data_IF_976259223450
#
_entry.id   IF_976259223450
#
_cell.length_a   1.000
_cell.length_b   1.000
_cell.length_c   1.000
_cell.angle_alpha   90.00
_cell.angle_beta   90.00
_cell.angle_gamma   90.00
#
_symmetry.space_group_name_H-M   'P 1'
#
loop_
_entity.id
_entity.type
_entity.pdbx_description
1 polymer ?
#
# COMPACT_ATOMS: atom_id res chain seq x y z
N UNK A 1 12.64 -18.96 -4.88
CA UNK A 1 13.19 -19.11 -3.34
C UNK A 1 13.13 -18.56 -2.71
N UNK A 2 13.58 -16.91 -2.80
CA UNK A 2 13.95 -16.02 -1.93
C UNK A 2 12.11 -15.60 -1.29
N UNK A 3 10.87 -15.32 -1.95
CA UNK A 3 9.82 -15.10 -1.57
C UNK A 3 9.08 -16.36 -0.99
N UNK A 4 9.34 -17.83 -1.61
CA UNK A 4 8.75 -18.82 -0.91
C UNK A 4 9.63 -18.84 0.53
N UNK A 5 10.73 -18.30 1.15
CA UNK A 5 11.06 -18.39 2.46
C UNK A 5 10.34 -16.80 3.13
N UNK A 6 9.42 -16.32 2.54
CA UNK A 6 8.84 -14.82 3.07
C UNK A 6 7.40 -15.77 3.12
N UNK A 7 7.21 -16.87 3.27
CA UNK A 7 5.45 -17.32 2.80
C UNK A 7 4.70 -16.93 1.79
N UNK A 8 5.36 -16.26 0.96
CA UNK A 8 4.43 -16.07 -0.46
C UNK A 8 4.19 -16.32 -1.24
N UNK A 9 2.99 -17.07 -1.72
CA UNK A 9 2.08 -18.10 -2.56
C UNK A 9 2.39 -17.61 -3.38
N UNK A 10 3.01 -18.25 -4.40
CA UNK A 10 2.78 -17.93 -6.04
C UNK A 10 1.88 -18.97 -7.02
N UNK A 11 0.62 -18.60 -7.39
CA UNK A 11 -0.20 -18.95 -7.78
C UNK A 11 -0.10 -18.34 -9.28
N UNK A 12 0.86 -18.51 -9.84
CA UNK A 12 0.75 -18.62 -11.45
C UNK A 12 2.24 -19.18 -11.97
N UNK A 13 1.73 -19.74 -12.95
CA UNK A 13 2.31 -20.68 -13.40
C UNK A 13 3.74 -19.94 -14.86
N UNK A 14 4.63 -20.20 -14.08
CA UNK A 14 5.80 -20.04 -15.09
C UNK A 14 5.41 -19.66 -16.71
N UNK A 15 5.98 -19.00 -17.38
CA UNK A 15 5.69 -18.75 -18.75
C UNK A 15 7.18 -19.17 -19.33
N UNK A 16 6.88 -20.69 -20.44
CA UNK A 16 8.36 -20.90 -20.80
C UNK A 16 9.13 -20.46 -21.61
N UNK A 17 8.75 -19.19 -22.50
CA UNK A 17 9.35 -18.10 -23.20
C UNK A 17 9.55 -16.89 -22.36
N UNK A 18 8.90 -16.31 -21.04
CA UNK A 18 9.02 -15.67 -20.95
C UNK A 18 10.22 -14.84 -20.36
N UNK A 19 11.06 -13.69 -20.71
CA UNK A 19 11.69 -12.90 -19.83
C UNK A 19 11.32 -12.36 -18.49
N UNK A 20 11.44 -12.81 -17.36
CA UNK A 20 11.04 -12.59 -16.02
C UNK A 20 11.85 -11.09 -15.81
N UNK A 21 10.42 -10.06 -15.52
CA UNK A 21 10.70 -8.94 -15.42
C UNK A 21 11.00 -8.81 -13.72
N UNK A 22 11.31 -7.96 -13.28
CA UNK A 22 11.91 -7.91 -12.01
C UNK A 22 10.53 -7.93 -10.97
N UNK A 23 9.62 -7.75 -11.38
CA UNK A 23 8.29 -7.66 -11.04
C UNK A 23 6.93 -8.21 -11.73
N UNK A 24 6.46 -9.85 -10.95
CA UNK A 24 5.56 -10.33 -11.19
C UNK A 24 4.36 -9.39 -11.94
N UNK A 25 3.99 -9.26 -12.84
CA UNK A 25 2.70 -9.07 -13.89
C UNK A 25 1.42 -10.29 -14.12
N UNK A 26 0.92 -10.35 -12.87
CA UNK A 26 -0.40 -11.12 -13.53
C UNK A 26 -1.08 -10.58 -13.89
N UNK A 27 -1.19 -10.77 -15.20
CA UNK A 27 -2.14 -10.60 -16.61
C UNK A 27 -2.43 -11.96 -17.07
N UNK A 28 -3.05 -12.71 -16.10
CA UNK A 28 -3.85 -13.91 -16.51
C UNK A 28 -5.73 -14.07 -16.17
N UNK A 29 -6.04 -14.80 -17.57
CA UNK A 29 -7.70 -14.85 -17.00
C UNK A 29 -8.02 -15.15 -16.06
N UNK A 30 -7.08 -16.22 -15.53
CA UNK A 30 -7.00 -17.01 -14.28
C UNK A 30 -7.11 -16.29 -12.81
N UNK A 31 -7.28 -14.91 -12.94
CA UNK A 31 -6.95 -14.32 -11.75
C UNK A 31 -8.48 -14.62 -10.97
N UNK A 32 -9.19 -14.87 -11.45
CA UNK A 32 -10.51 -14.53 -11.39
C UNK A 32 -11.06 -15.92 -10.42
N UNK A 33 -10.35 -16.89 -11.01
CA UNK A 33 -9.97 -17.98 -10.10
C UNK A 33 -9.23 -18.44 -8.89
N UNK A 34 -8.19 -17.90 -9.01
CA UNK A 34 -7.48 -17.28 -7.96
C UNK A 34 -7.95 -16.71 -6.67
N UNK A 35 -8.57 -15.35 -7.01
CA UNK A 35 -9.71 -14.92 -5.68
C UNK A 35 -10.41 -15.43 -5.39
N UNK A 36 -11.55 -16.37 -6.04
CA UNK A 36 -12.63 -16.91 -6.02
C UNK A 36 -12.40 -18.08 -4.90
N UNK A 37 -11.10 -18.64 -5.02
CA UNK A 37 -10.90 -19.99 -4.46
C UNK A 37 -9.76 -19.67 -3.19
N UNK A 38 -9.47 -18.32 -2.86
CA UNK A 38 -9.54 -17.97 -1.89
C UNK A 38 -9.67 -16.50 -1.07
N UNK A 39 -10.29 -16.67 0.43
CA UNK A 39 -10.53 -15.40 0.92
C UNK A 39 -9.58 -14.40 0.77
N UNK A 40 -9.72 -13.50 0.25
CA UNK A 40 -8.69 -12.14 -0.28
C UNK A 40 -9.33 -10.91 0.44
N UNK A 41 -8.42 -10.64 1.26
CA UNK A 41 -8.91 -9.30 2.68
C UNK A 41 -8.39 -7.92 1.52
N UNK A 42 -7.33 -8.10 0.83
CA UNK A 42 -6.99 -6.53 -0.06
C UNK A 42 -6.73 -7.38 -1.09
N UNK A 43 -6.93 -6.69 -2.05
CA UNK A 43 -5.96 -6.87 -3.36
C UNK A 43 -5.40 -5.72 -4.05
N UNK A 44 -3.90 -5.70 -4.38
CA UNK A 44 -3.02 -4.46 -4.47
C UNK A 44 -2.50 -4.46 -5.68
N UNK A 45 -2.49 -3.35 -6.62
CA UNK A 45 -2.29 -3.36 -7.80
C UNK A 45 -1.09 -2.36 -8.05
N UNK A 46 0.03 -2.17 -8.73
CA UNK A 46 1.17 -1.63 -9.09
C UNK A 46 0.70 -0.63 -10.20
N UNK A 47 1.24 0.40 -9.96
CA UNK A 47 0.45 1.68 -10.88
C UNK A 47 0.97 1.44 -11.92
N UNK A 48 1.86 1.14 -12.50
CA UNK A 48 2.75 0.74 -13.39
C UNK A 48 2.41 -0.30 -14.35
N UNK A 49 1.40 -1.19 -13.85
CA UNK A 49 0.23 -2.13 -14.87
C UNK A 49 0.03 -1.60 -15.38
N UNK A 50 -1.04 0.17 -14.99
CA UNK A 50 -1.61 0.80 -15.92
C UNK A 50 -1.32 1.52 -17.29
N UNK A 51 0.18 0.97 -17.42
CA UNK A 51 1.07 1.01 -18.51
C UNK A 51 0.95 0.32 -20.08
N UNK A 52 0.34 -0.77 -19.51
CA UNK A 52 0.41 -1.98 -20.56
C UNK A 52 -0.64 -2.07 -20.56
N UNK A 53 -1.50 -1.43 -21.78
CA UNK A 53 -2.85 -1.19 -22.70
C UNK A 53 -3.28 -2.70 -22.48
N UNK A 54 -2.90 -3.51 -22.46
CA UNK A 54 -3.70 -4.93 -22.36
C UNK A 54 -4.09 -5.52 -21.03
N UNK A 55 -3.21 -4.55 -20.31
CA UNK A 55 -3.58 -5.20 -18.35
C UNK A 55 -4.49 -4.47 -18.36
N UNK A 56 -5.19 -3.05 -18.71
CA UNK A 56 -5.89 -2.22 -18.02
C UNK A 56 -7.83 -3.72 -17.73
N UNK A 57 -7.78 -4.06 -18.91
CA UNK A 57 -9.14 -5.13 -19.02
C UNK A 57 -8.94 -5.99 -17.73
N UNK A 58 -7.83 -6.73 -17.93
CA UNK A 58 -7.45 -7.40 -16.66
C UNK A 58 -7.46 -7.11 -15.48
N UNK A 59 -6.85 -5.72 -14.89
CA UNK A 59 -7.15 -5.38 -14.01
C UNK A 59 -8.40 -4.81 -13.58
N UNK A 60 -9.30 -4.40 -14.28
CA UNK A 60 -10.73 -4.31 -14.04
C UNK A 60 -11.57 -4.81 -13.85
N UNK A 61 -11.74 -6.23 -14.58
CA UNK A 61 -11.84 -7.56 -14.31
C UNK A 61 -11.53 -7.97 -12.74
N UNK A 62 -10.07 -7.69 -12.42
CA UNK A 62 -9.75 -8.45 -11.50
C UNK A 62 -10.30 -7.75 -9.96
N UNK A 63 -10.44 -6.32 -10.11
CA UNK A 63 -10.97 -5.29 -9.15
C UNK A 63 -12.25 -5.32 -8.94
N UNK A 64 -13.57 -5.75 -9.74
CA UNK A 64 -14.50 -6.19 -9.98
C UNK A 64 -14.50 -7.60 -8.95
N UNK A 65 -14.23 -8.23 -9.17
CA UNK A 65 -13.79 -9.95 -8.66
C UNK A 65 -13.53 -9.73 -6.66
N UNK A 66 -12.55 -8.98 -6.73
CA UNK A 66 -11.56 -8.83 -4.94
C UNK A 66 -13.28 -8.05 -4.64
N UNK A 67 -14.31 -7.11 -5.37
CA UNK A 67 -15.08 -6.03 -4.59
C UNK A 67 -16.10 -7.24 -4.35
N UNK A 68 -16.35 -8.23 -5.49
CA UNK A 68 -17.51 -9.15 -5.24
C UNK A 68 -17.11 -10.03 -3.89
N UNK A 69 -15.64 -10.46 -3.56
CA UNK A 69 -15.41 -11.29 -2.54
C UNK A 69 -15.36 -10.50 -1.36
N UNK A 70 -15.54 -9.26 -1.33
CA UNK A 70 -15.34 -8.14 -0.09
C UNK A 70 -14.05 -7.64 0.43
N UNK A 71 -13.10 -7.79 -1.05
CA UNK A 71 -11.78 -7.62 -0.53
C UNK A 71 -11.50 -5.97 -0.68
N UNK A 72 -10.65 -4.85 0.21
CA UNK A 72 -10.42 -3.97 -0.34
C UNK A 72 -9.46 -4.41 -1.67
N UNK A 73 -9.69 -2.76 -2.39
CA UNK A 73 -8.95 -2.63 -3.54
C UNK A 73 -7.51 -1.51 -3.42
N UNK A 74 -6.50 -1.61 -3.20
CA UNK A 74 -5.33 -0.93 -2.97
C UNK A 74 -4.67 -0.32 -4.27
N UNK A 75 -4.34 0.12 -4.96
CA UNK A 75 -3.12 0.89 -5.45
C UNK A 75 -2.31 1.83 -5.31
N UNK A 76 -1.50 1.41 -6.24
CA UNK A 76 0.12 2.28 -5.59
C UNK A 76 0.13 3.28 -6.71
N UNK A 77 0.90 4.20 -6.50
CA UNK A 77 1.45 4.80 -8.05
C UNK A 77 2.92 4.57 -8.33
N UNK A 78 3.48 4.12 -8.67
CA UNK A 78 4.91 3.94 -9.48
C UNK A 78 5.39 5.05 -9.73
N UNK A 79 6.70 4.69 -10.22
CA UNK A 79 7.82 5.74 -10.72
C UNK A 79 6.69 6.99 -11.21
N UNK A 80 7.41 8.22 -11.15
CA UNK A 80 6.55 9.57 -11.59
C UNK A 80 6.43 9.95 -12.55
N UNK A 81 6.17 8.93 -13.96
CA UNK A 81 5.90 9.19 -15.19
C UNK A 81 4.60 7.94 -15.36
N UNK A 82 4.20 7.50 -14.40
CA UNK A 82 3.00 6.16 -14.53
C UNK A 82 1.92 7.22 -14.55
N UNK A 83 1.38 8.09 -14.99
CA UNK A 83 0.51 9.05 -14.84
C UNK A 83 -0.75 9.33 -16.09
N UNK A 84 0.45 8.94 -17.15
CA UNK A 84 -0.69 9.05 -18.23
C UNK A 84 -1.55 7.85 -19.31
N UNK A 85 -2.07 7.68 -18.17
CA UNK A 85 -3.45 6.50 -18.66
C UNK A 85 -4.35 7.36 -18.57
N UNK A 86 -5.26 6.65 -19.42
CA UNK A 86 -6.42 7.34 -19.73
C UNK A 86 -7.65 6.34 -19.63
N UNK A 87 -8.04 6.21 -18.23
CA UNK A 87 -9.23 5.19 -18.18
C UNK A 87 -10.22 4.59 -16.70
N UNK A 88 -8.92 4.95 -15.86
CA UNK A 88 -9.53 4.60 -14.46
C UNK A 88 -9.59 5.97 -13.76
N UNK A 89 -10.29 6.23 -12.75
CA UNK A 89 -10.56 7.15 -11.76
C UNK A 89 -8.97 7.71 -11.31
N UNK A 90 -7.73 7.94 -12.19
CA UNK A 90 -6.67 8.19 -11.58
C UNK A 90 -6.77 9.92 -12.14
N UNK A 91 -7.89 10.49 -12.71
CA UNK A 91 -8.63 11.76 -12.80
C UNK A 91 -7.75 12.92 -11.69
N UNK A 92 -8.48 12.21 -10.44
CA UNK A 92 -7.59 12.54 -9.12
C UNK A 92 -5.96 12.93 -9.09
N UNK A 93 -5.52 11.61 -9.45
CA UNK A 93 -4.23 11.62 -9.56
C UNK A 93 -3.48 12.70 -10.77
N UNK A 94 -4.25 13.22 -11.84
CA UNK A 94 -3.65 13.72 -13.11
C UNK A 94 -3.60 15.23 -12.69
N UNK A 95 -4.37 15.78 -11.50
CA UNK A 95 -4.32 17.10 -11.02
C UNK A 95 -2.97 17.88 -10.22
N UNK A 96 -2.03 17.03 -10.01
CA UNK A 96 -0.90 17.29 -9.56
C UNK A 96 -0.08 17.67 -10.37
N UNK A 97 0.19 19.28 -10.14
CA UNK A 97 1.55 19.89 -10.69
C UNK A 97 2.44 19.66 -9.83
N UNK A 98 4.20 19.45 -10.43
CA UNK A 98 5.22 19.48 -9.69
C UNK A 98 4.98 20.90 -8.75
N UNK A 99 4.51 21.43 -8.46
CA UNK A 99 4.49 22.74 -7.63
C UNK A 99 3.63 22.57 -6.47
N UNK A 100 2.85 21.65 -6.35
CA UNK A 100 1.50 21.29 -5.19
C UNK A 100 2.62 20.65 -4.17
N UNK A 101 1.89 20.81 -2.98
CA UNK A 101 2.66 20.35 -1.64
C UNK A 101 2.32 19.20 -1.46
N UNK A 102 2.40 17.93 -0.73
CA UNK A 102 2.18 16.76 -0.38
C UNK A 102 1.16 16.70 0.04
N UNK A 103 1.11 17.46 1.19
CA UNK A 103 -0.11 17.79 2.15
C UNK A 103 -1.68 18.07 1.27
N UNK A 104 -1.23 19.44 0.53
CA UNK A 104 -2.38 19.38 -0.69
C UNK A 104 -2.83 18.03 -1.52
N UNK A 105 -1.61 17.32 -1.89
CA UNK A 105 -1.85 16.17 -2.92
C UNK A 105 -2.96 15.43 -1.69
N UNK A 106 -2.73 15.15 -0.38
CA UNK A 106 -3.30 14.07 0.24
C UNK A 106 -4.63 14.71 0.52
N UNK A 107 -5.05 16.07 0.79
CA UNK A 107 -6.27 16.37 0.91
C UNK A 107 -6.68 16.15 -0.56
N UNK A 108 -6.50 16.34 -1.24
CA UNK A 108 -7.43 16.16 -2.66
C UNK A 108 -7.84 15.14 -2.81
N UNK A 109 -6.78 14.08 -3.04
CA UNK A 109 -7.04 12.61 -3.34
C UNK A 109 -8.11 11.97 -2.39
N UNK A 110 -8.09 12.29 -1.10
CA UNK A 110 -8.91 12.01 -0.27
C UNK A 110 -10.48 11.62 -0.41
N UNK A 111 -10.65 12.83 -1.43
CA UNK A 111 -12.08 12.63 -1.46
C UNK A 111 -12.23 11.95 -2.39
N UNK A 112 -11.48 11.15 -3.00
CA UNK A 112 -12.05 9.80 -4.00
C UNK A 112 -11.87 8.79 -3.77
N UNK A 113 -11.26 8.67 -2.45
CA UNK A 113 -10.81 7.34 -2.23
C UNK A 113 -10.96 7.36 -0.36
N UNK A 114 -11.19 6.13 0.31
CA UNK A 114 -11.18 6.24 1.68
C UNK A 114 -10.38 6.47 2.54
N UNK A 115 -9.18 6.10 1.92
CA UNK A 115 -7.70 6.18 2.75
C UNK A 115 -7.12 6.74 1.34
N UNK A 116 -6.16 7.47 1.69
CA UNK A 116 -4.73 8.00 0.54
C UNK A 116 -3.51 8.04 2.00
N UNK A 117 -2.23 7.28 1.03
CA UNK A 117 -1.07 7.51 1.63
C UNK A 117 0.05 8.37 0.89
N UNK A 118 0.57 9.79 1.05
CA UNK A 118 1.37 10.40 0.43
C UNK A 118 2.69 10.15 1.04
N UNK A 119 3.91 9.53 0.58
CA UNK A 119 4.83 9.74 1.30
C UNK A 119 5.99 11.11 0.42
N UNK A 120 6.47 11.87 1.29
CA UNK A 120 7.20 12.85 0.89
C UNK A 120 8.70 13.03 1.44
N UNK A 121 8.85 11.65 0.68
CA UNK A 121 10.65 11.56 1.05
C UNK A 121 11.17 11.80 2.78
N UNK A 122 12.36 12.24 2.71
CA UNK A 122 12.84 12.85 4.01
C UNK A 122 12.01 13.54 5.14
N UNK A 123 11.18 14.13 4.62
CA UNK A 123 10.16 15.18 5.27
C UNK A 123 9.13 13.83 5.77
N UNK A 124 9.10 12.81 5.67
CA UNK A 124 7.78 11.95 6.35
C UNK A 124 6.75 12.03 5.06
N UNK A 125 5.85 11.91 5.74
CA UNK A 125 4.28 11.11 4.97
C UNK A 125 3.02 11.80 5.44
N UNK A 126 2.06 11.71 4.65
CA UNK A 126 0.87 12.34 5.17
C UNK A 126 -0.21 11.14 4.44
N UNK A 127 -1.38 10.75 5.82
CA UNK A 127 -2.27 10.07 5.57
C UNK A 127 -3.78 10.88 5.58
N UNK A 128 -4.08 10.63 4.14
CA UNK A 128 -6.12 11.74 4.04
C UNK A 128 -6.92 10.68 4.39
N UNK A 129 -8.39 11.50 4.56
CA UNK A 129 -9.25 10.89 4.82
C UNK A 129 -10.30 11.89 4.61
N UNK A 130 -11.46 11.71 3.82
CA UNK A 130 -12.50 12.82 3.51
C UNK A 130 -12.18 14.35 3.49
N UNK A 131 -10.93 14.63 3.06
CA UNK A 131 -10.56 15.91 2.69
C UNK A 131 -9.69 16.85 4.26
N UNK A 132 -9.40 15.57 4.92
CA UNK A 132 -8.29 15.93 5.66
C UNK A 132 -7.29 15.44 5.77
N UNK A 133 -5.87 15.45 6.16
CA UNK A 133 -4.51 14.98 6.24
C UNK A 133 -4.01 15.06 7.34
N UNK A 134 -3.46 13.85 7.63
CA UNK A 134 -2.91 13.89 9.38
C UNK A 134 -1.29 13.73 8.35
N UNK A 135 -0.54 14.66 9.06
CA UNK A 135 1.11 14.65 8.96
C UNK A 135 2.00 13.76 10.18
N UNK A 136 3.15 12.82 9.46
CA UNK A 136 3.65 11.52 9.80
C UNK A 136 5.06 12.14 9.89
N UNK A 137 5.87 12.31 10.52
CA UNK A 137 7.07 12.28 11.01
C UNK A 137 8.19 11.39 10.61
N UNK A 138 9.34 11.45 9.82
CA UNK A 138 10.12 10.45 9.77
C UNK A 138 10.82 10.15 10.85
N UNK A 139 10.73 8.77 11.34
CA UNK A 139 11.22 8.23 12.35
C UNK A 139 12.84 8.37 12.34
N UNK A 140 13.56 8.65 11.03
CA UNK A 140 15.11 8.55 10.52
C UNK A 140 14.82 9.28 9.48
N UNK A 141 16.56 9.91 9.46
CA UNK A 141 17.12 10.76 8.00
C UNK A 141 17.21 9.25 7.27
N UNK A 142 16.52 9.29 5.76
CA UNK A 142 16.85 8.20 5.37
C UNK A 142 18.16 8.11 4.22
N UNK A 143 18.45 6.61 4.81
CA UNK A 143 19.93 6.41 3.94
C UNK A 143 19.75 5.87 2.58
N UNK A 144 18.97 5.50 2.35
CA UNK A 144 18.62 4.81 0.75
C UNK A 144 17.15 5.27 -0.05
N UNK A 145 16.91 4.66 -1.34
CA UNK A 145 15.83 5.44 -1.99
C UNK A 145 15.16 3.73 -1.86
N UNK A 146 13.73 3.79 -2.33
CA UNK A 146 13.17 2.49 -2.73
C UNK A 146 12.67 2.51 -1.08
N UNK A 147 11.60 3.07 -0.15
CA UNK A 147 10.90 3.09 0.97
C UNK A 147 9.63 2.97 0.84
N UNK A 148 9.27 3.24 -0.77
CA UNK A 148 7.83 3.27 -1.03
C UNK A 148 6.91 2.03 -0.60
N UNK A 149 7.62 0.62 -1.23
CA UNK A 149 6.94 0.05 -1.39
C UNK A 149 6.76 -0.96 0.31
N UNK A 150 8.06 -0.60 1.21
CA UNK A 150 8.39 -1.36 2.58
C UNK A 150 7.12 -0.27 3.40
N UNK A 151 6.87 1.14 3.11
CA UNK A 151 5.78 1.98 3.44
C UNK A 151 4.48 1.63 3.93
N UNK A 152 3.77 1.18 1.95
CA UNK A 152 2.78 0.44 1.42
C UNK A 152 2.49 -0.54 2.12
N UNK A 153 3.08 -1.53 2.22
CA UNK A 153 2.93 -2.63 3.17
C UNK A 153 3.20 -1.87 4.79
N UNK A 154 3.34 -1.29 5.42
CA UNK A 154 3.08 -0.92 6.37
C UNK A 154 1.85 -0.29 6.66
N UNK A 155 0.85 0.40 5.68
CA UNK A 155 -0.01 0.92 5.87
C UNK A 155 -0.79 -0.40 5.73
N UNK A 156 -0.54 -1.25 4.77
CA UNK A 156 -1.60 -2.78 4.62
C UNK A 156 -1.56 -3.39 5.80
N UNK A 157 -0.76 -3.62 6.40
CA UNK A 157 -0.90 -4.20 8.07
C UNK A 157 -1.42 -3.54 8.76
N UNK A 158 -1.51 -2.30 8.91
CA UNK A 158 -1.96 -0.95 9.70
C UNK A 158 -3.79 -1.57 9.15
N UNK A 159 -4.49 -1.86 8.32
CA UNK A 159 -5.41 -2.30 7.33
C UNK A 159 -6.11 -3.70 8.06
N UNK A 160 -4.93 -4.26 7.92
CA UNK A 160 -5.55 -5.78 8.40
C UNK A 160 -5.23 -6.01 10.19
N UNK A 161 -4.50 -5.15 10.57
CA UNK A 161 -4.73 -5.01 12.11
C UNK A 161 -6.41 -4.12 12.39
N UNK A 162 -6.87 -3.86 11.82
CA UNK A 162 -7.93 -3.15 12.02
C UNK A 162 -7.45 -1.79 13.21
N UNK A 163 -6.21 -1.22 12.30
CA UNK A 163 -5.55 0.12 13.34
C UNK A 163 -6.73 1.60 12.88
N UNK A 164 -7.54 1.74 13.59
CA UNK A 164 -8.43 2.96 13.37
C UNK A 164 -7.65 4.52 13.18
N UNK A 165 -6.69 4.85 13.93
CA UNK A 165 -6.08 5.74 14.32
C UNK A 165 -4.89 6.28 13.16
N UNK A 166 -5.22 7.37 12.66
CA UNK A 166 -4.14 7.41 11.67
C UNK A 166 -2.73 7.75 11.50
N UNK A 167 -2.24 8.35 12.84
CA UNK A 167 -1.09 8.54 13.27
C UNK A 167 -0.36 7.27 13.33
N UNK A 168 -0.98 6.00 14.19
CA UNK A 168 -0.64 5.13 14.58
C UNK A 168 -0.39 4.00 13.36
N UNK A 169 -1.18 4.15 12.19
CA UNK A 169 -1.15 3.38 11.25
C UNK A 169 0.40 4.09 10.57
N UNK A 170 0.17 5.18 10.26
CA UNK A 170 1.59 6.00 9.42
C UNK A 170 2.62 6.05 10.48
N UNK A 171 3.06 5.83 11.79
CA UNK A 171 4.22 5.53 12.39
C UNK A 171 4.33 4.57 12.17
N UNK A 172 3.71 3.18 12.08
CA UNK A 172 3.99 2.14 12.00
C UNK A 172 4.72 1.53 9.94
N UNK A 173 3.60 2.21 9.37
CA UNK A 173 4.54 2.30 7.68
C UNK A 173 5.82 3.13 8.08
N UNK A 174 6.10 4.21 8.74
CA UNK A 174 7.40 4.79 8.33
C UNK A 174 8.48 4.16 9.15
N UNK A 175 7.87 3.27 10.40
CA UNK A 175 8.64 2.36 11.23
C UNK A 175 9.55 1.74 10.13
N UNK A 176 8.58 0.43 9.17
CA UNK A 176 8.82 -0.59 8.69
C UNK A 176 9.48 0.30 7.49
N UNK A 177 9.01 1.33 6.75
CA UNK A 177 10.26 1.77 5.47
C UNK A 177 11.24 2.36 6.02
N UNK A 178 11.84 2.57 7.79
CA UNK A 178 12.98 3.09 7.67
C UNK A 178 13.34 2.00 8.01
N UNK A 179 13.38 0.85 8.82
CA UNK A 179 13.86 -0.44 8.69
C UNK A 179 14.20 -1.30 7.84
N UNK A 180 13.64 -0.94 6.56
CA UNK A 180 14.02 -1.64 5.16
C UNK A 180 14.92 -0.81 4.93
N UNK A 181 15.08 0.72 5.01
CA UNK A 181 16.45 1.43 4.19
C UNK A 181 17.17 1.79 5.09
N UNK A 182 17.61 1.20 6.05
CA UNK A 182 18.31 0.96 7.01
C UNK A 182 19.46 0.07 7.21
N UNK A 183 19.08 -1.27 6.56
CA UNK A 183 19.90 -2.45 5.63
C UNK A 183 20.15 -2.29 4.03
N UNK A 184 21.13 -3.37 3.94
CA UNK A 184 21.23 -3.53 2.48
C UNK A 184 20.46 -4.18 1.83
N UNK A 185 19.69 -3.49 0.73
CA UNK A 185 18.78 -3.98 -0.01
C UNK A 185 17.51 -3.95 0.39
N UNK A 186 16.60 -3.70 -0.61
CA UNK A 186 14.73 -2.99 -0.58
C UNK A 186 14.02 -4.28 0.22
N UNK A 187 13.98 -5.28 1.32
CA UNK A 187 13.12 -6.27 1.61
C UNK A 187 13.62 -6.56 2.99
N UNK A 188 12.92 -5.92 4.07
CA UNK A 188 13.01 -6.58 5.83
C UNK A 188 13.43 -8.13 5.84
N UNK A 189 14.37 -8.43 6.74
CA UNK A 189 15.29 -9.33 7.33
C UNK A 189 13.77 -10.16 7.55
N UNK A 190 13.49 -11.27 8.12
CA UNK A 190 12.26 -11.97 8.74
C UNK A 190 12.22 -11.65 9.93
N UNK A 191 13.96 -11.55 11.05
CA UNK A 191 13.69 -11.10 12.39
C UNK A 191 13.05 -9.43 12.64
N UNK A 192 13.64 -9.07 11.84
CA UNK A 192 13.19 -7.48 12.17
C UNK A 192 11.48 -7.01 11.64
N UNK A 193 11.23 -8.08 10.60
CA UNK A 193 9.88 -8.38 10.86
C UNK A 193 9.20 -8.62 11.84
N UNK A 194 9.03 -9.32 12.12
CA UNK A 194 8.94 -9.99 13.73
C UNK A 194 9.01 -9.18 14.64
N UNK A 195 9.96 -8.43 14.78
CA UNK A 195 10.07 -7.40 16.23
C UNK A 195 9.78 -6.32 15.65
N UNK A 196 9.11 -5.86 14.53
CA UNK A 196 8.46 -4.68 14.18
C UNK A 196 6.68 -5.23 14.54
N UNK A 197 6.47 -6.33 14.46
CA UNK A 197 5.19 -7.12 14.85
C UNK A 197 4.75 -7.12 15.96
N UNK A 198 5.68 -7.64 17.01
CA UNK A 198 5.84 -7.84 18.21
C UNK A 198 5.92 -6.74 19.29
N UNK A 199 6.85 -5.24 18.58
CA UNK A 199 6.49 -4.20 19.22
C UNK A 199 5.13 -3.80 18.98
N UNK A 200 4.66 -3.78 17.70
CA UNK A 200 3.46 -2.92 17.55
C UNK A 200 2.41 -4.04 18.22
N UNK A 201 2.32 -5.07 18.44
CA UNK A 201 1.54 -5.68 19.19
C UNK A 201 0.76 -5.37 20.26
N UNK A 202 2.36 -5.36 21.06
CA UNK A 202 2.25 -4.58 22.80
C UNK A 202 2.02 -3.05 23.06
N UNK A 203 2.16 -2.45 22.48
CA UNK A 203 2.25 -1.35 22.26
C UNK A 203 0.62 -1.03 21.65
N UNK A 204 -0.16 -1.65 20.99
CA UNK A 204 -1.53 -1.62 20.71
C UNK A 204 -2.34 -2.03 21.64
N UNK A 205 -1.58 -3.32 22.12
CA UNK A 205 -2.29 -3.98 23.26
C UNK A 205 -2.45 -3.06 24.98
N UNK A 206 -1.61 -2.41 25.36
CA UNK A 206 -1.34 -1.45 26.04
C UNK A 206 -2.13 -0.29 25.97
N UNK A 207 -2.24 0.35 24.84
CA UNK A 207 -3.15 1.66 24.34
C UNK A 207 -4.80 1.41 24.41
N UNK A 208 -5.07 -0.02 23.83
CA UNK A 208 -6.42 -0.32 24.42
C UNK A 208 -6.97 -0.26 25.92
N UNK A 209 -6.26 -0.76 26.97
CA UNK A 209 -7.12 -0.01 28.64
C UNK A 209 -7.34 1.55 28.92
N UNK A 210 -6.76 2.37 27.95
CA UNK A 210 -6.73 3.95 27.86
C UNK A 210 -7.12 4.59 26.86
N UNK A 211 -8.87 4.31 26.88
CA UNK A 211 -8.92 5.93 26.14
C UNK A 211 -10.78 5.59 25.96
N UNK A 212 -11.75 5.43 26.81
CA UNK A 212 -12.97 6.26 26.61
C UNK A 212 -12.62 7.63 25.93
N UNK A 213 -13.83 8.49 25.19
CA UNK A 213 -13.76 9.72 25.17
C UNK A 213 -13.20 10.44 23.58
N UNK A 214 -13.41 10.08 22.60
CA UNK A 214 -13.09 10.92 21.46
C UNK A 214 -12.96 10.38 20.02
N UNK A 215 -14.13 9.90 19.40
CA UNK A 215 -14.55 9.24 18.59
C UNK A 215 -14.19 10.30 17.16
N UNK A 216 -13.52 9.79 16.56
CA UNK A 216 -12.95 9.78 14.70
C UNK A 216 -13.05 8.37 14.53
N UNK A 217 -14.60 8.20 14.29
CA UNK A 217 -15.02 6.57 13.47
C UNK A 217 -14.44 6.84 12.17
N UNK A 218 -13.92 5.98 11.66
CA UNK A 218 -13.90 5.34 10.29
C UNK A 218 -15.07 4.47 10.51
N UNK A 219 -16.49 5.23 10.07
CA UNK A 219 -17.88 4.15 9.24
C UNK A 219 -16.96 2.80 9.16
N UNK A 220 -18.02 1.93 9.84
CA UNK A 220 -18.02 0.93 8.95
C UNK A 220 -17.69 0.32 7.43
N UNK A 221 -17.05 0.08 6.91
CA UNK A 221 -17.39 -0.13 5.42
C UNK A 221 -18.16 -0.99 4.67
#
# INVERSE_FOLDING_TARGET
AKLHRANVNFLSEPIEDGTTGAVIVLTIPDAQRTMLAYQTNIFVIKGYLFELLDTIRTIIKACEEARRGGALVAVTASDGNCWQLRGFSVRALWHFSSKESSVSATRYLSHFVPLVSVTDGHRGSYLGVKGEAVYIPPPCVPVDTGAGDAFASGILYGILRSVSELKVMGTLAARIAATDIGQQGTRLSVQDAVDIAESFAFNFGSSSVRSDVGSGHIPSL
#
